data_IF_893644642302
#
_entry.id   IF_893644642302
#
_cell.length_a   1.000
_cell.length_b   1.000
_cell.length_c   1.000
_cell.angle_alpha   90.00
_cell.angle_beta   90.00
_cell.angle_gamma   90.00
#
_symmetry.space_group_name_H-M   'P 1'
#
loop_
_entity.id
_entity.type
_entity.pdbx_description
1 polymer ?
#
# COMPACT_ATOMS: atom_id res chain seq x y z
N UNK A 1 -17.70 20.98 13.07
CA UNK A 1 -16.41 20.22 12.99
C UNK A 1 -15.30 20.09 11.91
N UNK A 2 -14.31 19.81 12.08
CA UNK A 2 -13.61 19.94 10.90
C UNK A 2 -13.26 18.51 10.49
N UNK A 3 -13.32 18.59 9.38
CA UNK A 3 -13.36 17.04 8.58
C UNK A 3 -12.71 16.92 7.28
N UNK A 4 -12.01 15.92 6.79
CA UNK A 4 -11.18 16.06 5.59
C UNK A 4 -11.90 14.82 4.30
N UNK A 5 -12.00 15.56 3.25
CA UNK A 5 -12.49 14.42 2.08
C UNK A 5 -11.38 14.32 1.89
N UNK A 6 -11.81 12.64 1.19
CA UNK A 6 -10.83 11.95 0.92
C UNK A 6 -10.94 10.89 -0.22
N UNK A 7 -10.27 9.80 -0.64
CA UNK A 7 -10.77 8.65 -1.42
C UNK A 7 -9.63 7.44 -0.88
N UNK A 8 -10.27 6.22 -1.00
CA UNK A 8 -9.04 5.20 -1.47
C UNK A 8 -8.50 5.33 -2.69
N UNK A 9 -7.34 4.47 -3.14
CA UNK A 9 -6.80 4.37 -3.97
C UNK A 9 -6.33 2.51 -3.90
N UNK A 10 -7.07 2.03 -4.69
CA UNK A 10 -6.93 0.84 -4.88
C UNK A 10 -7.25 -0.21 -6.12
N UNK A 11 -7.46 0.62 -7.35
CA UNK A 11 -7.13 0.07 -8.36
C UNK A 11 -6.80 1.04 -9.12
N UNK A 12 -5.43 0.32 -10.09
CA UNK A 12 -4.37 0.98 -10.78
C UNK A 12 -4.76 2.12 -11.72
N UNK A 13 -6.22 2.33 -12.07
CA UNK A 13 -6.14 3.58 -12.91
C UNK A 13 -6.55 4.32 -11.95
N UNK A 14 -7.12 4.60 -10.88
CA UNK A 14 -6.55 5.65 -9.46
C UNK A 14 -5.41 5.65 -9.51
N UNK A 15 -4.36 5.16 -9.38
CA UNK A 15 -3.36 5.38 -9.29
C UNK A 15 -2.38 6.17 -9.96
N UNK A 16 -2.94 5.89 -11.36
CA UNK A 16 -2.65 6.29 -12.60
C UNK A 16 -2.88 7.84 -12.87
N UNK A 17 -4.20 7.87 -12.24
CA UNK A 17 -4.92 9.44 -12.25
C UNK A 17 -5.22 9.88 -10.70
N UNK A 18 -3.87 9.80 -9.88
CA UNK A 18 -3.92 10.02 -8.65
C UNK A 18 -4.00 11.90 -8.73
N UNK A 19 -3.34 12.28 -9.40
CA UNK A 19 -2.89 13.78 -9.71
C UNK A 19 -4.31 14.28 -9.47
N UNK A 20 -5.21 13.67 -11.00
CA UNK A 20 -6.63 14.55 -11.14
C UNK A 20 -7.42 14.31 -9.28
N UNK A 21 -7.32 13.06 -9.16
CA UNK A 21 -8.02 13.07 -7.97
C UNK A 21 -7.59 13.91 -6.68
N UNK A 22 -6.44 13.87 -6.52
CA UNK A 22 -5.67 15.11 -5.71
C UNK A 22 -5.98 16.72 -5.67
N UNK A 23 -6.68 16.78 -6.87
CA UNK A 23 -7.65 18.19 -6.90
C UNK A 23 -8.77 18.66 -6.09
N UNK A 24 -9.20 17.10 -5.74
CA UNK A 24 -10.74 17.30 -4.51
C UNK A 24 -10.14 17.02 -3.12
N UNK A 25 -9.37 15.17 -3.16
CA UNK A 25 -9.34 14.66 -2.05
C UNK A 25 -8.14 15.71 -1.16
N UNK A 26 -7.89 15.78 -0.36
CA UNK A 26 -7.57 16.05 0.61
C UNK A 26 -6.24 14.61 1.36
N UNK A 27 -6.54 13.85 1.29
CA UNK A 27 -6.37 12.40 1.50
C UNK A 27 -6.43 10.86 0.93
N UNK A 28 -5.17 10.47 0.79
CA UNK A 28 -5.54 8.84 -0.17
C UNK A 28 -4.98 7.88 0.98
N UNK A 29 -6.33 6.63 1.00
CA UNK A 29 -5.71 5.53 1.54
C UNK A 29 -5.78 4.27 0.67
N UNK A 30 -4.30 3.76 0.08
CA UNK A 30 -4.43 2.87 -0.61
C UNK A 30 -4.99 1.48 0.26
N UNK A 31 -5.67 1.17 -0.59
CA UNK A 31 -6.61 -0.35 -0.88
C UNK A 31 -5.71 -1.25 -1.12
N UNK A 32 -4.50 -1.76 -0.60
CA UNK A 32 -3.67 -2.62 -1.09
C UNK A 32 -4.22 -4.08 -1.51
N UNK A 33 -5.15 -4.49 -0.68
CA UNK A 33 -5.75 -6.08 -0.88
C UNK A 33 -6.35 -5.89 -2.12
N UNK A 34 -7.06 -5.16 -2.48
CA UNK A 34 -7.93 -4.61 -3.46
C UNK A 34 -6.68 -4.11 -4.89
N UNK A 35 -5.52 -3.39 -4.53
CA UNK A 35 -4.91 -2.80 -5.80
C UNK A 35 -3.88 -3.83 -6.13
N UNK A 36 -3.48 -5.27 -5.17
CA UNK A 36 -3.01 -6.26 -5.54
C UNK A 36 -3.78 -6.84 -6.59
N UNK A 37 -5.17 -7.54 -6.31
CA UNK A 37 -5.70 -8.07 -6.77
C UNK A 37 -5.81 -7.66 -8.30
N UNK A 38 -6.14 -6.65 -8.55
CA UNK A 38 -5.93 -5.95 -9.76
C UNK A 38 -5.01 -5.73 -10.52
N UNK A 39 -3.72 -5.48 -9.91
CA UNK A 39 -2.52 -4.85 -10.35
C UNK A 39 -2.23 -6.76 -11.06
N UNK A 40 -2.32 -7.83 -9.90
CA UNK A 40 -2.07 -9.27 -10.86
C UNK A 40 -2.75 -9.73 -11.64
N UNK A 41 -3.90 -9.01 -11.60
CA UNK A 41 -5.46 -9.99 -12.54
C UNK A 41 -5.72 -11.11 -11.97
N UNK A 42 -5.92 -11.59 -10.52
CA UNK A 42 -6.40 -12.46 -9.76
C UNK A 42 -7.10 -12.48 -8.89
N UNK A 43 -7.97 -12.98 -8.30
CA UNK A 43 -8.76 -12.52 -6.72
C UNK A 43 -7.66 -13.27 -6.12
N UNK A 44 -7.71 -12.56 -4.29
CA UNK A 44 -6.93 -13.42 -3.48
C UNK A 44 -7.76 -14.73 -3.20
N UNK A 45 -8.93 -14.68 -2.95
CA UNK A 45 -9.45 -16.01 -2.67
C UNK A 45 -9.72 -17.22 -3.25
N UNK A 46 -9.35 -17.18 -4.99
CA UNK A 46 -9.37 -17.90 -5.78
C UNK A 46 -7.55 -18.27 -5.86
N UNK A 47 -7.14 -17.35 -5.92
CA UNK A 47 -5.24 -18.13 -6.41
C UNK A 47 -4.67 -18.42 -4.68
N UNK A 48 -5.09 -17.94 -3.95
CA UNK A 48 -4.42 -18.35 -2.59
C UNK A 48 -5.00 -20.57 -2.53
N UNK A 49 -6.40 -20.42 -2.56
CA UNK A 49 -6.94 -21.72 -2.81
C UNK A 49 -6.88 -22.91 -3.72
N UNK A 50 -5.98 -21.94 -5.03
CA UNK A 50 -5.72 -22.94 -5.87
C UNK A 50 -4.19 -23.22 -6.43
N UNK A 51 -3.76 -21.90 -6.52
CA UNK A 51 -2.24 -22.11 -7.64
C UNK A 51 -1.11 -21.13 -6.71
N UNK A 52 -1.71 -20.23 -5.21
CA UNK A 52 -0.72 -19.28 -5.52
C UNK A 52 0.66 -19.86 -4.57
N UNK A 53 -0.22 -21.15 -3.40
CA UNK A 53 0.68 -22.02 -3.00
C UNK A 53 2.00 -22.34 -3.85
N UNK A 54 1.35 -23.10 -4.41
CA UNK A 54 2.36 -23.68 -5.66
C UNK A 54 3.59 -22.73 -6.33
N UNK A 55 3.03 -21.29 -6.10
CA UNK A 55 3.96 -20.47 -7.22
C UNK A 55 4.84 -20.05 -6.07
N UNK A 56 4.76 -19.85 -4.82
CA UNK A 56 5.73 -19.97 -3.88
C UNK A 56 6.26 -21.09 -3.76
N UNK A 57 5.86 -22.38 -3.27
CA UNK A 57 6.86 -23.34 -3.49
C UNK A 57 7.96 -23.45 -4.71
N UNK A 58 7.44 -22.89 -6.12
CA UNK A 58 8.35 -23.11 -7.34
C UNK A 58 9.16 -22.08 -7.45
N UNK A 59 8.86 -21.17 -6.32
CA UNK A 59 10.20 -20.10 -6.80
C UNK A 59 9.46 -18.86 -7.51
N UNK A 60 8.34 -19.53 -8.45
CA UNK A 60 7.71 -18.49 -9.44
C UNK A 60 6.90 -16.75 -8.80
N UNK A 61 6.79 -17.06 -7.20
CA UNK A 61 6.70 -15.93 -6.52
C UNK A 61 7.51 -15.58 -5.38
N UNK A 62 7.93 -14.70 -5.40
CA UNK A 62 9.09 -14.83 -4.07
C UNK A 62 8.35 -15.30 -2.76
N UNK A 63 6.92 -14.55 -2.79
CA UNK A 63 5.96 -14.40 -1.20
C UNK A 63 4.83 -14.48 -1.71
N UNK A 64 3.83 -14.46 -0.79
CA UNK A 64 2.34 -14.66 -0.91
C UNK A 64 2.31 -12.74 -0.90
N UNK A 65 1.96 -12.12 -2.21
CA UNK A 65 1.63 -10.58 -2.37
C UNK A 65 0.65 -9.85 -1.51
N UNK A 66 -0.10 -10.70 -1.03
CA UNK A 66 -1.75 -10.33 0.13
C UNK A 66 -0.95 -10.46 1.41
N UNK A 67 0.35 -11.20 1.79
CA UNK A 67 0.62 -10.95 2.84
C UNK A 67 2.05 -10.09 3.26
N UNK A 68 2.74 -9.72 1.99
CA UNK A 68 3.52 -9.04 1.62
C UNK A 68 3.69 -7.97 0.42
N UNK A 69 3.66 -6.84 0.44
CA UNK A 69 3.66 -6.02 -0.79
C UNK A 69 4.65 -6.18 -1.39
N UNK A 70 3.77 -6.25 -3.36
CA UNK A 70 4.74 -6.19 -4.01
C UNK A 70 5.42 -5.05 -3.95
N UNK A 71 6.41 -4.59 -3.90
CA UNK A 71 7.33 -3.41 -4.07
C UNK A 71 7.49 -3.13 -5.66
N UNK A 72 7.43 -3.92 -6.82
CA UNK A 72 7.97 -3.68 -7.97
C UNK A 72 6.79 -3.40 -8.49
N UNK A 73 5.50 -3.92 -8.60
CA UNK A 73 4.76 -3.55 -9.38
C UNK A 73 3.05 -2.76 -8.24
N UNK A 74 2.66 -3.44 -7.70
CA UNK A 74 1.50 -2.25 -6.40
C UNK A 74 2.68 -1.20 -5.94
N UNK A 75 3.87 -1.35 -5.65
CA UNK A 75 4.47 -0.59 -4.66
C UNK A 75 4.92 0.26 -5.45
N UNK A 76 5.18 0.17 -6.72
CA UNK A 76 5.42 1.62 -8.18
C UNK A 76 4.23 2.31 -8.29
N UNK A 77 3.35 1.74 -8.55
CA UNK A 77 1.85 2.41 -8.39
C UNK A 77 1.66 3.48 -7.21
N UNK A 78 1.87 2.84 -6.29
CA UNK A 78 1.59 3.73 -4.69
C UNK A 78 2.36 4.88 -4.98
N UNK A 79 3.78 4.73 -5.22
CA UNK A 79 4.69 5.35 -5.36
C UNK A 79 4.46 6.79 -6.24
N UNK A 80 3.79 6.45 -7.41
CA UNK A 80 3.94 6.76 -8.71
C UNK A 80 2.69 8.42 -8.61
N UNK A 81 1.41 7.53 -7.40
CA UNK A 81 0.60 7.58 -7.22
C UNK A 81 0.40 9.18 -5.74
N UNK A 82 1.82 8.31 -4.78
CA UNK A 82 2.09 9.38 -4.12
C UNK A 82 2.73 11.01 -4.72
N UNK A 83 3.55 10.76 -5.86
CA UNK A 83 4.27 11.75 -6.99
C UNK A 83 3.02 12.58 -7.41
N UNK A 84 2.10 12.08 -8.16
CA UNK A 84 1.91 12.42 -8.87
C UNK A 84 0.69 13.36 -7.99
N UNK A 85 -0.08 12.91 -7.06
CA UNK A 85 -1.09 13.69 -6.01
C UNK A 85 -0.30 14.71 -4.93
N UNK A 86 1.21 14.62 -4.59
CA UNK A 86 2.10 16.10 -4.19
C UNK A 86 1.83 16.76 -4.89
N UNK A 87 2.22 16.47 -6.39
CA UNK A 87 2.37 17.68 -7.26
C UNK A 87 1.10 18.56 -7.62
N UNK A 88 -0.06 18.00 -7.29
CA UNK A 88 -1.37 19.18 -7.21
C UNK A 88 -1.47 19.25 -5.77
N UNK A 89 -1.26 18.70 -4.73
CA UNK A 89 -1.62 18.75 -3.30
C UNK A 89 -0.50 18.78 -2.26
N UNK A 90 0.75 19.36 -2.22
CA UNK A 90 1.59 19.45 -1.46
C UNK A 90 1.36 18.74 0.25
N UNK A 91 0.22 19.04 0.60
CA UNK A 91 0.16 18.49 1.80
C UNK A 91 -0.72 17.51 1.96
N UNK A 92 -1.25 16.96 0.81
CA UNK A 92 -1.53 15.31 0.89
C UNK A 92 -1.40 14.70 1.67
N UNK A 93 -1.82 13.69 2.54
CA UNK A 93 -2.11 13.00 3.53
C UNK A 93 -2.36 11.69 2.75
N UNK A 94 -1.41 10.70 2.91
CA UNK A 94 -1.20 9.40 2.23
C UNK A 94 -1.00 8.35 3.41
N UNK A 95 -1.82 6.93 3.28
CA UNK A 95 -1.67 6.00 4.18
C UNK A 95 -2.01 5.01 3.84
N UNK A 96 -2.28 3.77 4.32
CA UNK A 96 -2.43 2.14 3.63
C UNK A 96 -3.30 1.75 4.64
N UNK A 97 -4.45 0.96 4.19
CA UNK A 97 -5.28 0.06 5.20
C UNK A 97 -4.95 -1.16 4.36
N UNK A 98 -5.22 -2.95 4.84
CA UNK A 98 -5.08 -3.82 4.47
C UNK A 98 -3.88 -4.84 5.78
N UNK A 99 -3.86 -6.07 4.90
CA UNK A 99 -3.14 -6.71 5.63
C UNK A 99 -1.50 -6.17 5.80
N UNK A 100 -1.68 -5.72 4.63
CA UNK A 100 0.03 -5.14 4.41
C UNK A 100 1.02 -4.17 5.40
N UNK A 101 -0.42 -3.04 6.10
CA UNK A 101 -0.11 -2.42 7.37
C UNK A 101 0.30 -2.98 8.45
N UNK A 102 0.35 -4.48 8.22
CA UNK A 102 0.89 -5.26 9.92
C UNK A 102 2.53 -6.39 8.92
N UNK A 103 2.73 -5.53 7.98
CA UNK A 103 4.15 -6.67 7.54
C UNK A 103 5.43 -5.36 7.73
N UNK A 104 6.50 -6.06 8.29
CA UNK A 104 7.63 -5.11 8.73
C UNK A 104 8.26 -4.34 7.47
N UNK A 105 7.95 -5.55 6.46
CA UNK A 105 8.92 -4.70 5.04
C UNK A 105 7.99 -4.25 4.23
N UNK A 106 6.32 -4.03 4.01
CA UNK A 106 5.24 -3.61 3.89
C UNK A 106 5.29 -2.14 4.21
N UNK A 107 5.76 -2.11 6.06
CA UNK A 107 6.03 -0.62 6.79
C UNK A 107 7.10 -0.12 5.94
N UNK A 108 8.50 -0.83 5.77
CA UNK A 108 9.89 -0.20 5.63
C UNK A 108 9.17 0.99 3.91
N UNK A 109 8.48 0.13 3.15
CA UNK A 109 8.36 0.14 2.02
C UNK A 109 7.11 1.84 1.97
N UNK A 110 6.44 1.72 2.75
CA UNK A 110 5.47 2.79 3.27
C UNK A 110 6.11 4.03 3.61
N UNK A 111 7.61 3.97 4.33
CA UNK A 111 8.41 4.63 5.08
C UNK A 111 9.00 5.40 3.97
N UNK A 112 9.53 4.81 3.05
CA UNK A 112 10.45 5.34 2.00
C UNK A 112 10.11 5.77 1.13
N UNK A 113 8.73 5.53 0.56
CA UNK A 113 7.85 6.57 -0.40
C UNK A 113 7.20 7.65 -0.04
N UNK A 114 7.27 7.61 1.27
CA UNK A 114 6.32 8.74 2.41
C UNK A 114 4.95 8.97 2.41
N UNK A 115 4.86 7.64 3.07
CA UNK A 115 3.51 7.52 3.77
C UNK A 115 3.65 8.30 5.29
N UNK A 116 2.23 9.21 5.17
CA UNK A 116 1.76 9.56 6.51
C UNK A 116 1.52 8.26 7.72
N UNK A 117 1.13 7.50 7.25
CA UNK A 117 1.02 6.68 8.23
C UNK A 117 0.37 5.37 7.31
N UNK A 118 0.21 4.49 8.67
CA UNK A 118 -0.55 2.75 8.12
C UNK A 118 -1.14 2.48 9.09
N UNK A 119 -2.55 1.64 8.66
CA UNK A 119 -3.42 1.17 9.62
C UNK A 119 -3.41 -0.31 9.42
N UNK A 120 -3.47 -1.07 10.69
CA UNK A 120 -3.10 -2.61 10.44
C UNK A 120 -4.05 -2.75 11.87
N UNK A 121 -4.51 -4.12 12.34
CA UNK A 121 -5.45 -4.67 12.97
C UNK A 121 -4.78 -4.30 14.63
N UNK A 122 -5.48 -4.25 15.61
CA UNK A 122 -4.93 -3.62 16.87
C UNK A 122 -4.04 -4.84 17.78
N UNK A 123 -4.23 -5.94 17.39
CA UNK A 123 -3.33 -6.95 17.76
C UNK A 123 -1.64 -6.76 17.25
N UNK A 124 -1.61 -6.02 15.89
CA UNK A 124 -0.16 -5.74 15.05
C UNK A 124 0.49 -4.20 15.28
N UNK A 125 -0.44 -3.49 16.40
CA UNK A 125 0.32 -2.35 16.27
C UNK A 125 1.40 -2.50 17.01
N UNK A 126 1.64 -3.16 18.02
CA UNK A 126 3.37 -3.10 18.61
C UNK A 126 4.19 -3.32 17.21
N UNK A 127 4.17 -4.38 16.42
CA UNK A 127 4.73 -4.62 15.81
C UNK A 127 5.38 -3.50 14.37
N UNK A 128 3.71 -3.02 14.05
CA UNK A 128 4.09 -1.84 13.38
C UNK A 128 4.73 -0.78 14.06
N UNK A 129 4.87 -0.11 14.79
CA UNK A 129 5.40 0.59 15.37
C UNK A 129 6.80 0.76 15.56
N UNK A 130 7.35 -0.56 16.04
CA UNK A 130 8.64 -1.80 15.89
C UNK A 130 8.94 -0.92 14.56
N UNK A 131 8.02 -1.88 13.50
CA UNK A 131 8.85 -1.63 12.62
C UNK A 131 9.67 -0.17 11.25
N UNK A 132 7.99 0.64 11.66
CA UNK A 132 8.41 1.95 11.77
C UNK A 132 9.84 2.78 12.17
N UNK A 133 9.87 2.56 13.95
CA UNK A 133 10.93 3.28 13.85
C UNK A 133 12.18 2.68 13.62
N UNK A 134 12.32 0.97 13.32
CA UNK A 134 13.13 0.61 12.38
C UNK A 134 13.99 1.40 10.72
N UNK A 135 12.77 1.10 10.19
CA UNK A 135 12.24 1.92 9.16
C UNK A 135 12.63 3.42 9.23
N UNK A 136 12.64 3.97 10.07
CA UNK A 136 13.22 5.69 10.36
C UNK A 136 14.39 6.03 10.57
N UNK A 137 14.92 4.65 11.29
CA UNK A 137 16.68 4.97 11.71
C UNK A 137 17.48 4.18 10.32
N UNK A 138 16.97 3.19 9.68
CA UNK A 138 17.52 2.63 8.86
C UNK A 138 17.99 3.62 7.01
N UNK A 139 16.79 4.57 7.03
CA UNK A 139 16.38 5.10 6.03
C UNK A 139 16.86 6.45 6.33
N UNK A 140 17.84 7.00 7.31
CA UNK A 140 18.42 8.51 7.44
C UNK A 140 18.91 8.58 5.96
#
# INVERSE_FOLDING_TARGET
VSYKFGTMIEIPRAAVTAGEIASMAQFFSFGTNDLTQMTFGYSRDDAERSFLVRYIEKGILPRNPFQQLDREGVGKLMQQAIIDGRAVRPELEVGICGEHGGDPSSIEWCHIIGNNYVSCSPFRVPMARLAAAQAAIKNR
#
